data_IF_587494168341
#
_entry.id   IF_587494168341
#
_cell.length_a   1.000
_cell.length_b   1.000
_cell.length_c   1.000
_cell.angle_alpha   90.00
_cell.angle_beta   90.00
_cell.angle_gamma   90.00
#
_symmetry.space_group_name_H-M   'P 1'
#
loop_
_entity.id
_entity.type
_entity.pdbx_description
1 polymer ?
#
# COMPACT_ATOMS: atom_id res chain seq x y z
N UNK A 1 1.04 13.01 36.46
CA UNK A 1 1.51 11.23 35.74
C UNK A 1 2.36 11.41 35.02
N UNK A 2 3.11 10.66 35.14
CA UNK A 2 4.25 10.02 33.52
C UNK A 2 3.69 8.29 33.20
N UNK A 3 2.87 8.45 32.00
CA UNK A 3 2.50 7.46 31.41
C UNK A 3 4.25 6.84 30.60
N UNK A 4 4.15 5.55 30.69
CA UNK A 4 5.45 5.04 30.70
C UNK A 4 4.81 4.17 28.96
N UNK A 5 5.31 5.35 28.17
CA UNK A 5 5.73 4.23 26.64
C UNK A 5 6.55 3.60 26.55
N UNK A 6 5.80 2.09 26.10
CA UNK A 6 6.55 1.15 25.28
C UNK A 6 6.43 1.42 23.86
N UNK A 7 7.68 1.81 23.26
CA UNK A 7 7.29 1.77 21.63
C UNK A 7 7.57 0.25 21.45
N UNK A 8 6.69 -0.73 21.01
CA UNK A 8 7.01 -1.79 20.35
C UNK A 8 7.45 -1.99 18.54
N UNK A 9 8.52 -2.64 18.40
CA UNK A 9 9.00 -2.10 16.76
C UNK A 9 7.88 -3.13 16.13
N UNK A 10 7.22 -2.29 14.72
CA UNK A 10 6.10 -3.03 13.95
C UNK A 10 7.40 -3.93 12.82
N UNK A 11 6.86 -4.97 12.61
CA UNK A 11 7.26 -5.65 10.83
C UNK A 11 7.29 -4.33 10.06
N UNK A 12 8.14 -4.44 9.02
CA UNK A 12 8.43 -3.76 7.82
C UNK A 12 8.57 -4.49 6.85
N UNK A 13 7.66 -4.18 5.57
CA UNK A 13 6.92 -5.17 4.34
C UNK A 13 7.96 -4.00 3.06
N UNK A 14 8.62 -4.29 2.90
CA UNK A 14 8.79 -3.71 1.38
C UNK A 14 8.00 -4.13 0.35
N UNK A 15 7.17 -3.18 -0.53
CA UNK A 15 6.12 -3.37 -1.26
C UNK A 15 6.17 -2.73 -2.86
N UNK A 16 6.71 -3.16 -3.88
CA UNK A 16 6.60 -2.70 -4.69
C UNK A 16 5.48 -2.49 -5.02
N UNK A 17 5.48 -1.04 -5.68
CA UNK A 17 4.17 0.00 -6.41
C UNK A 17 4.60 0.80 -7.50
N UNK A 18 3.43 0.63 -8.65
CA UNK A 18 3.84 1.70 -10.13
C UNK A 18 2.60 2.53 -9.99
N UNK A 19 3.25 3.67 -10.43
CA UNK A 19 2.29 4.96 -10.60
C UNK A 19 1.04 4.49 -11.04
N UNK A 20 0.02 4.95 -11.55
CA UNK A 20 -1.15 4.48 -12.02
C UNK A 20 -1.98 5.88 -13.08
N UNK A 21 -1.49 5.58 -14.17
CA UNK A 21 -2.45 7.02 -15.06
C UNK A 21 -3.83 6.65 -15.63
N UNK A 22 -4.25 5.49 -15.55
CA UNK A 22 -5.82 5.10 -16.11
C UNK A 22 -6.70 4.64 -15.01
N UNK A 23 -7.76 5.61 -14.64
CA UNK A 23 -8.92 5.59 -14.08
C UNK A 23 -10.02 4.96 -13.99
N UNK A 24 -10.94 4.74 -13.69
CA UNK A 24 -12.12 4.16 -13.69
C UNK A 24 -12.41 2.84 -14.19
N UNK A 25 -13.84 2.78 -14.17
CA UNK A 25 -14.34 0.73 -13.77
C UNK A 25 -14.09 0.11 -15.22
N UNK A 26 -13.58 0.55 -16.31
CA UNK A 26 -13.03 -0.33 -17.51
C UNK A 26 -11.57 -0.44 -17.44
N UNK A 27 -11.13 0.63 -17.28
CA UNK A 27 -9.53 0.17 -16.79
C UNK A 27 -9.17 -0.30 -15.49
N UNK A 28 -9.67 -0.45 -14.68
CA UNK A 28 -9.51 -1.30 -13.15
C UNK A 28 -9.89 -2.61 -13.78
N UNK A 29 -10.82 -2.72 -14.14
CA UNK A 29 -11.14 -3.97 -14.83
C UNK A 29 -10.43 -5.27 -15.59
N UNK A 30 -10.12 -4.50 -16.68
CA UNK A 30 -8.79 -4.99 -17.38
C UNK A 30 -7.62 -4.92 -16.52
N UNK A 31 -7.12 -4.17 -15.57
CA UNK A 31 -5.88 -4.45 -14.42
C UNK A 31 -6.03 -5.54 -14.10
N UNK A 32 -6.89 -5.57 -13.84
CA UNK A 32 -7.20 -7.05 -12.46
C UNK A 32 -7.37 -8.48 -13.09
N UNK A 33 -7.79 -8.21 -14.49
CA UNK A 33 -8.39 -9.35 -15.19
C UNK A 33 -7.00 -9.94 -16.05
N UNK A 34 -6.54 -9.10 -16.94
CA UNK A 34 -5.75 -9.54 -17.94
C UNK A 34 -3.94 -8.74 -17.12
N UNK A 35 -3.48 -8.41 -16.31
CA UNK A 35 -2.56 -7.47 -15.64
C UNK A 35 -2.42 -7.91 -14.38
N UNK A 36 -3.08 -8.80 -14.07
CA UNK A 36 -3.29 -9.26 -12.32
C UNK A 36 -2.47 -8.21 -11.56
N UNK A 37 -3.15 -7.41 -11.65
CA UNK A 37 -2.52 -5.87 -10.56
C UNK A 37 -4.01 -5.42 -9.97
N UNK A 38 -3.67 -5.39 -9.02
CA UNK A 38 -4.67 -4.43 -7.83
C UNK A 38 -4.70 -3.03 -7.93
N UNK A 39 -5.50 -1.87 -8.15
CA UNK A 39 -5.43 -0.50 -7.64
C UNK A 39 -5.47 -0.51 -6.38
N UNK A 40 -4.61 0.77 -6.03
CA UNK A 40 -4.26 1.12 -4.83
C UNK A 40 -4.23 2.79 -4.67
N UNK A 41 -4.93 3.43 -3.22
CA UNK A 41 -4.36 4.72 -3.12
C UNK A 41 -4.06 5.12 -2.02
N UNK A 42 -2.68 6.08 -2.09
CA UNK A 42 -2.15 6.13 -1.30
C UNK A 42 -2.02 7.52 -0.61
N UNK A 43 -2.40 7.52 0.91
CA UNK A 43 -3.10 9.23 1.27
C UNK A 43 -2.55 9.48 2.78
N UNK A 44 -2.12 10.82 3.37
CA UNK A 44 -1.46 11.18 4.49
C UNK A 44 -2.06 12.39 4.52
N UNK A 45 -2.04 12.71 6.31
CA UNK A 45 -2.13 14.40 6.30
C UNK A 45 -1.48 15.65 5.42
N UNK A 46 -1.65 16.19 5.01
CA UNK A 46 -1.14 17.23 4.11
C UNK A 46 -0.85 16.98 3.15
N UNK A 47 -0.94 15.81 2.21
CA UNK A 47 -0.08 15.14 1.47
C UNK A 47 -1.28 15.23 -0.01
N UNK A 48 -1.02 15.30 -1.10
CA UNK A 48 -2.10 14.96 -2.38
C UNK A 48 -1.76 13.51 -2.48
N UNK A 49 -3.16 12.60 -2.27
CA UNK A 49 -3.79 11.50 -2.56
C UNK A 49 -2.64 10.96 -3.87
N UNK A 50 -2.15 9.84 -3.67
CA UNK A 50 -1.55 9.34 -5.34
C UNK A 50 -2.47 7.71 -5.10
N UNK A 51 -2.51 7.67 -6.24
CA UNK A 51 -3.11 6.52 -7.25
C UNK A 51 -1.94 5.76 -7.86
N UNK A 52 -1.97 4.41 -6.89
CA UNK A 52 -0.81 3.25 -7.44
C UNK A 52 -1.61 2.08 -8.25
N UNK A 53 -0.87 0.84 -8.59
CA UNK A 53 -1.21 -0.47 -9.09
C UNK A 53 0.27 -1.20 -8.12
N UNK A 54 -0.39 -2.19 -7.90
CA UNK A 54 0.32 -3.38 -7.22
C UNK A 54 0.27 -4.77 -7.81
N UNK A 55 0.63 -5.71 -7.63
CA UNK A 55 1.25 -6.98 -8.28
C UNK A 55 -0.07 -8.01 -7.11
N UNK A 56 -0.93 -8.30 -7.56
CA UNK A 56 -2.04 -9.02 -6.75
C UNK A 56 -1.20 -10.21 -5.81
N UNK A 57 -0.92 -10.86 -6.57
CA UNK A 57 0.26 -11.86 -5.34
C UNK A 57 1.04 -11.26 -4.71
N UNK A 58 1.67 -10.06 -4.98
CA UNK A 58 2.65 -9.77 -4.06
C UNK A 58 1.73 -9.01 -2.53
N UNK A 59 0.99 -8.24 -2.81
CA UNK A 59 -0.11 -7.61 -1.65
C UNK A 59 -0.51 -8.72 -1.30
N UNK A 60 -1.57 -9.87 -1.53
CA UNK A 60 -2.17 -10.81 -1.10
C UNK A 60 -0.55 -11.43 0.16
N UNK A 61 0.46 -11.59 -0.82
CA UNK A 61 1.75 -12.42 0.69
C UNK A 61 1.89 -11.24 1.67
N UNK A 62 2.04 -10.59 1.47
CA UNK A 62 2.29 -9.14 2.50
C UNK A 62 0.98 -8.66 3.17
N UNK A 63 0.08 -9.35 2.86
CA UNK A 63 -1.23 -9.06 4.11
C UNK A 63 -1.46 -10.77 4.78
N UNK A 64 -0.86 -11.58 4.35
CA UNK A 64 -1.27 -12.99 4.70
C UNK A 64 -0.79 -13.51 6.40
N UNK A 65 0.56 -12.60 6.97
CA UNK A 65 0.80 -12.72 7.77
C UNK A 65 0.69 -11.87 9.02
N UNK A 66 -0.26 -11.06 9.34
CA UNK A 66 -0.31 -9.93 9.97
C UNK A 66 0.19 -8.64 9.16
N UNK A 67 0.14 -8.32 8.19
CA UNK A 67 0.64 -7.63 7.22
C UNK A 67 -0.39 -6.32 7.29
N UNK A 68 -1.66 -6.45 7.53
CA UNK A 68 -2.74 -5.70 8.35
C UNK A 68 -2.08 -4.28 9.38
N UNK A 69 -1.27 -4.92 10.30
CA UNK A 69 -0.63 -4.01 11.31
C UNK A 69 0.76 -3.63 10.79
N UNK A 70 1.32 -3.76 9.59
CA UNK A 70 3.21 -4.31 9.09
C UNK A 70 3.21 -2.41 8.79
N UNK A 71 4.13 -1.52 9.15
CA UNK A 71 4.62 -0.97 8.23
C UNK A 71 5.05 -1.27 6.53
N UNK A 72 4.10 -0.47 5.55
CA UNK A 72 4.70 -1.27 4.17
C UNK A 72 5.35 0.15 3.29
N UNK A 73 6.82 -0.19 3.21
CA UNK A 73 7.85 0.68 2.62
C UNK A 73 7.59 0.13 1.17
N UNK A 74 6.71 1.37 0.61
CA UNK A 74 6.47 1.48 -1.13
C UNK A 74 7.69 2.01 -2.41
N UNK A 75 7.85 0.99 -3.04
CA UNK A 75 8.97 1.49 -4.05
C UNK A 75 8.09 1.67 -4.94
N UNK A 76 8.49 2.97 -5.65
CA UNK A 76 7.94 3.19 -7.41
C UNK A 76 6.98 4.41 -7.48
N UNK A 77 5.72 4.28 -6.42
CA UNK A 77 5.07 5.42 -6.74
C UNK A 77 5.47 7.02 -6.10
N UNK A 78 7.03 7.09 -5.98
CA UNK A 78 7.02 8.30 -5.44
C UNK A 78 7.72 8.30 -4.14
N UNK A 79 9.33 8.45 -4.18
CA UNK A 79 10.25 8.63 -2.97
C UNK A 79 9.52 7.74 -1.36
N UNK A 80 9.74 6.19 -1.68
CA UNK A 80 9.64 5.43 -0.34
C UNK A 80 9.21 5.77 0.49
N UNK A 81 7.71 5.80 0.40
CA UNK A 81 6.88 6.22 1.27
C UNK A 81 6.37 5.09 2.66
N UNK A 82 6.09 5.04 3.83
CA UNK A 82 5.91 4.51 4.41
C UNK A 82 4.54 4.71 5.02
N UNK A 83 3.68 3.73 4.80
CA UNK A 83 2.18 3.54 4.74
C UNK A 83 1.68 2.50 5.66
N UNK A 84 0.58 2.48 5.86
CA UNK A 84 0.00 1.69 7.11
C UNK A 84 -1.84 1.14 6.25
N UNK A 85 -1.91 0.23 6.03
CA UNK A 85 -2.85 -0.30 5.39
C UNK A 85 -4.42 -0.41 6.46
N UNK A 86 -5.02 1.12 6.02
CA UNK A 86 -6.23 1.33 6.42
C UNK A 86 -7.73 0.41 6.27
N UNK A 87 -7.71 0.19 5.04
CA UNK A 87 -8.83 -0.70 4.43
C UNK A 87 -8.53 -1.16 3.35
N UNK A 88 -8.85 -2.67 3.23
CA UNK A 88 -8.73 -4.01 2.23
C UNK A 88 -9.87 -4.17 1.50
#
# INVERSE_FOLDING_TARGET
MAVSLRVYKRETIDLDVEQRDERGKGPVGRLRREQEMLPGILYGHQQDPAVFKVEARRLERALAGGGQNAIFVLSGAGKGERAVVRDV
#
